data_IF_311865679105
#
_entry.id   IF_311865679105
#
_cell.length_a   1.000
_cell.length_b   1.000
_cell.length_c   1.000
_cell.angle_alpha   90.00
_cell.angle_beta   90.00
_cell.angle_gamma   90.00
#
_symmetry.space_group_name_H-M   'P 1'
#
loop_
_entity.id
_entity.type
_entity.pdbx_description
1 polymer ?
#
# COMPACT_ATOMS: atom_id res chain seq x y z
N UNK A 1 14.28 -34.77 49.83
CA UNK A 1 13.31 -35.69 48.47
C UNK A 1 13.81 -36.22 47.86
N UNK A 2 13.14 -37.20 48.02
CA UNK A 2 13.02 -38.97 47.29
C UNK A 2 13.77 -38.55 45.84
N UNK A 3 15.01 -39.21 45.75
CA UNK A 3 15.59 -39.22 44.47
C UNK A 3 14.82 -39.66 43.02
N UNK A 4 13.83 -40.23 43.73
CA UNK A 4 12.58 -40.69 42.25
C UNK A 4 11.76 -39.66 42.35
N UNK A 5 11.23 -38.41 43.12
CA UNK A 5 10.67 -37.51 42.94
C UNK A 5 11.33 -36.27 42.05
N UNK A 6 13.07 -36.50 42.24
CA UNK A 6 13.71 -35.05 41.52
C UNK A 6 14.44 -35.73 39.95
N UNK A 7 13.96 -37.23 39.66
CA UNK A 7 13.93 -38.24 38.09
C UNK A 7 12.68 -37.58 37.39
N UNK A 8 11.80 -37.80 38.24
CA UNK A 8 10.24 -37.22 37.25
C UNK A 8 10.12 -36.18 37.23
N UNK A 9 10.81 -35.11 38.11
CA UNK A 9 10.93 -33.48 37.58
C UNK A 9 11.92 -33.29 36.08
N UNK A 10 12.99 -33.77 36.34
CA UNK A 10 13.67 -33.42 34.94
C UNK A 10 13.25 -34.33 33.92
N UNK A 11 12.33 -35.71 33.79
CA UNK A 11 12.22 -36.26 32.58
C UNK A 11 10.59 -35.28 32.17
N UNK A 12 9.99 -34.84 33.14
CA UNK A 12 8.58 -33.71 32.52
C UNK A 12 9.60 -32.54 31.82
N UNK A 13 10.47 -32.21 32.57
CA UNK A 13 11.56 -30.62 32.25
C UNK A 13 11.76 -30.56 30.72
N UNK A 14 11.93 -31.45 30.25
CA UNK A 14 12.52 -32.60 28.90
C UNK A 14 11.33 -32.68 28.28
N UNK A 15 10.47 -32.86 28.77
CA UNK A 15 9.20 -33.27 27.76
C UNK A 15 8.72 -32.01 27.23
N UNK A 16 8.42 -30.54 28.29
CA UNK A 16 8.26 -29.29 27.83
C UNK A 16 9.30 -28.59 26.90
N UNK A 17 10.81 -29.29 26.86
CA UNK A 17 11.36 -28.61 25.77
C UNK A 17 11.16 -29.44 24.29
N UNK A 18 9.88 -29.02 23.64
CA UNK A 18 9.90 -29.47 22.15
C UNK A 18 10.82 -27.85 21.13
N UNK A 19 11.91 -28.21 21.50
CA UNK A 19 12.71 -26.86 20.28
C UNK A 19 12.30 -26.91 18.98
N UNK A 20 11.56 -26.28 19.00
CA UNK A 20 11.29 -25.94 17.06
C UNK A 20 12.83 -26.50 16.38
N UNK A 21 12.17 -26.82 15.37
CA UNK A 21 13.60 -27.45 14.32
C UNK A 21 13.55 -26.57 13.37
N UNK A 22 14.39 -24.82 13.79
CA UNK A 22 14.61 -24.05 12.76
C UNK A 22 15.40 -25.07 11.56
N UNK A 23 14.87 -24.63 9.88
CA UNK A 23 15.32 -25.26 9.06
C UNK A 23 16.10 -24.12 8.78
N UNK A 24 17.39 -24.84 7.75
CA UNK A 24 18.42 -24.30 7.22
C UNK A 24 18.01 -24.18 5.51
N UNK A 25 18.21 -22.90 5.17
CA UNK A 25 17.63 -22.53 4.05
C UNK A 25 19.06 -22.85 2.99
N UNK A 26 19.02 -23.12 1.93
CA UNK A 26 20.56 -22.98 0.84
C UNK A 26 19.76 -22.08 -0.11
N UNK A 27 20.57 -20.89 -0.42
CA UNK A 27 19.84 -20.13 -1.67
C UNK A 27 20.50 -20.53 -2.90
N UNK A 28 19.92 -21.77 -3.90
CA UNK A 28 20.00 -22.08 -5.37
C UNK A 28 20.59 -20.56 -6.60
N UNK A 29 21.31 -21.16 -7.37
CA UNK A 29 21.18 -20.27 -8.54
C UNK A 29 20.38 -20.33 -9.28
N UNK A 30 18.99 -19.08 -8.55
CA UNK A 30 17.96 -19.05 -9.69
C UNK A 30 18.10 -17.13 -9.30
N UNK A 31 17.85 -16.14 -10.44
CA UNK A 31 17.81 -15.05 -10.46
C UNK A 31 16.38 -14.38 -9.73
N UNK A 32 17.24 -12.89 -9.17
CA UNK A 32 15.67 -12.96 -8.32
C UNK A 32 14.65 -12.00 -9.25
N UNK A 33 13.20 -12.36 -9.13
CA UNK A 33 12.36 -11.71 -10.07
C UNK A 33 12.06 -10.55 -9.72
N UNK A 34 12.32 -9.24 -10.16
CA UNK A 34 12.35 -7.79 -10.14
C UNK A 34 11.14 -7.77 -11.01
N UNK A 35 9.97 -6.95 -10.00
CA UNK A 35 8.77 -6.36 -10.41
C UNK A 35 8.83 -4.77 -10.78
N UNK A 36 8.65 -4.30 -11.65
CA UNK A 36 8.34 -2.61 -11.72
C UNK A 36 6.81 -2.25 -11.66
N UNK A 37 6.34 -2.06 -10.45
CA UNK A 37 5.05 -1.32 -10.52
C UNK A 37 4.26 -0.09 -10.94
N UNK A 38 4.52 -0.05 -12.32
CA UNK A 38 4.34 0.78 -13.03
C UNK A 38 2.74 1.10 -13.00
N UNK A 39 1.82 2.09 -12.95
CA UNK A 39 0.66 2.15 -13.08
C UNK A 39 0.43 3.77 -14.05
N UNK A 40 1.34 4.26 -13.74
CA UNK A 40 1.00 5.76 -14.74
C UNK A 40 0.10 6.51 -13.45
N UNK A 41 -0.47 7.35 -14.66
CA UNK A 41 -1.24 8.51 -13.56
C UNK A 41 -2.63 8.10 -12.93
N UNK A 42 -2.66 8.67 -11.74
CA UNK A 42 -3.68 7.94 -10.63
C UNK A 42 -4.42 9.72 -10.31
N UNK A 43 -5.62 9.33 -10.75
CA UNK A 43 -6.55 10.39 -10.23
C UNK A 43 -7.12 10.13 -8.65
N UNK A 44 -7.48 11.05 -7.84
CA UNK A 44 -8.15 10.45 -6.41
C UNK A 44 -9.39 11.39 -6.91
N UNK A 45 -10.67 10.90 -6.85
CA UNK A 45 -11.99 11.55 -6.40
C UNK A 45 -11.67 12.33 -5.14
N UNK A 46 -12.47 13.35 -5.21
CA UNK A 46 -12.46 14.38 -3.87
C UNK A 46 -13.08 13.89 -2.92
N UNK A 47 -14.70 13.20 -3.04
CA UNK A 47 -15.57 12.86 -2.56
C UNK A 47 -15.26 10.96 -2.37
N UNK A 48 -14.09 10.52 -2.57
CA UNK A 48 -13.69 8.97 -2.20
C UNK A 48 -13.50 9.11 -0.44
N UNK A 49 -14.01 8.57 0.12
CA UNK A 49 -13.55 8.56 1.69
C UNK A 49 -12.45 8.30 1.92
N UNK A 50 -11.89 8.62 3.07
CA UNK A 50 -10.79 8.20 3.60
C UNK A 50 -10.54 6.49 4.09
N UNK A 51 -9.73 5.72 3.71
CA UNK A 51 -10.13 4.36 3.97
C UNK A 51 -10.15 3.45 3.08
N UNK A 52 -10.70 4.26 1.79
CA UNK A 52 -10.79 3.45 0.27
C UNK A 52 -9.67 3.02 -0.59
N UNK A 53 -9.97 2.63 -1.58
CA UNK A 53 -9.17 2.23 -2.52
C UNK A 53 -9.04 3.36 -3.74
N UNK A 54 -8.38 3.82 -3.97
CA UNK A 54 -8.19 4.72 -5.22
C UNK A 54 -8.00 3.99 -6.40
N UNK A 55 -7.41 3.45 -6.55
CA UNK A 55 -6.78 1.97 -7.63
C UNK A 55 -6.16 1.00 -7.14
N UNK A 56 -6.78 0.06 -7.68
CA UNK A 56 -6.06 -1.50 -7.87
C UNK A 56 -5.06 -1.71 -8.82
N UNK A 57 -4.17 -2.47 -9.31
CA UNK A 57 -3.52 -2.91 -10.13
C UNK A 57 -2.85 -4.23 -9.87
N UNK A 58 -3.13 -5.05 -11.00
CA UNK A 58 -1.92 -6.12 -10.76
C UNK A 58 -1.24 -6.59 -11.53
N UNK A 59 -0.41 -7.19 -11.54
CA UNK A 59 1.05 -8.25 -12.25
C UNK A 59 0.56 -9.71 -12.21
N UNK A 60 0.14 -10.25 -13.43
CA UNK A 60 0.42 -11.80 -13.85
C UNK A 60 2.18 -12.27 -13.34
N UNK A 61 2.16 -13.01 -12.67
CA UNK A 61 4.26 -13.43 -12.70
C UNK A 61 3.94 -14.84 -12.81
N UNK A 62 5.15 -14.90 -14.50
CA UNK A 62 4.60 -16.30 -14.05
C UNK A 62 5.82 -17.09 -13.32
N UNK A 63 5.98 -18.56 -12.82
CA UNK A 63 7.22 -18.77 -12.36
C UNK A 63 8.72 -18.62 -13.17
N UNK A 64 9.61 -18.35 -12.31
CA UNK A 64 10.89 -18.56 -13.98
C UNK A 64 11.38 -19.86 -13.37
N UNK A 65 10.74 -20.70 -13.11
CA UNK A 65 11.08 -22.29 -13.03
C UNK A 65 12.38 -22.79 -12.16
N UNK A 66 12.76 -23.82 -11.91
CA UNK A 66 13.44 -24.21 -10.91
C UNK A 66 13.13 -23.91 -9.38
N UNK A 67 14.01 -24.27 -8.11
CA UNK A 67 14.05 -24.40 -7.16
C UNK A 67 15.50 -22.79 -6.56
N UNK A 68 14.71 -22.04 -5.93
CA UNK A 68 15.31 -20.99 -5.32
C UNK A 68 15.90 -20.87 -4.08
N UNK A 69 15.18 -21.96 -3.32
CA UNK A 69 16.32 -22.74 -2.23
C UNK A 69 16.11 -24.32 -2.15
N UNK A 70 17.02 -24.50 -1.58
CA UNK A 70 16.80 -26.13 -0.88
C UNK A 70 17.04 -25.78 0.76
N UNK A 71 16.29 -26.40 1.42
CA UNK A 71 16.21 -26.28 2.88
C UNK A 71 15.93 -27.45 3.32
N UNK A 72 16.18 -27.86 4.75
CA UNK A 72 16.44 -29.08 5.41
C UNK A 72 15.21 -29.51 6.00
N UNK A 73 14.85 -30.09 6.48
CA UNK A 73 13.88 -30.05 7.61
C UNK A 73 13.41 -29.25 8.77
N UNK A 74 12.72 -29.48 8.77
CA UNK A 74 11.78 -27.97 10.23
C UNK A 74 11.20 -27.37 9.53
N UNK A 75 10.60 -26.33 10.38
CA UNK A 75 9.84 -25.11 9.62
C UNK A 75 10.61 -24.35 8.96
N UNK A 76 10.70 -23.84 7.81
CA UNK A 76 10.99 -23.24 6.99
C UNK A 76 9.85 -21.66 6.66
N UNK A 77 10.90 -20.84 7.07
CA UNK A 77 10.16 -19.38 6.85
C UNK A 77 10.36 -18.06 5.95
N UNK A 78 9.48 -17.65 4.90
CA UNK A 78 9.94 -17.01 3.83
C UNK A 78 8.76 -15.52 4.29
N UNK A 79 9.45 -14.32 4.64
CA UNK A 79 9.44 -12.94 4.92
C UNK A 79 9.09 -11.97 3.85
N UNK A 80 7.74 -12.14 3.59
CA UNK A 80 7.03 -10.61 2.95
C UNK A 80 7.78 -9.17 3.84
N UNK A 81 8.45 -8.71 3.23
CA UNK A 81 8.84 -7.40 4.10
C UNK A 81 8.50 -5.99 2.71
N UNK A 82 8.26 -4.92 3.55
CA UNK A 82 8.33 -3.34 3.63
C UNK A 82 10.16 -2.73 3.42
N UNK A 83 10.45 -2.54 2.52
CA UNK A 83 11.68 -2.42 2.40
C UNK A 83 11.63 -0.80 2.01
N UNK A 84 10.33 -0.39 1.11
CA UNK A 84 10.57 1.19 0.98
C UNK A 84 10.98 2.40 1.78
N UNK A 85 12.35 3.18 1.48
CA UNK A 85 12.96 4.25 2.72
C UNK A 85 11.90 5.24 3.27
N UNK A 86 11.99 5.40 4.26
CA UNK A 86 11.06 6.15 5.08
C UNK A 86 9.52 6.10 4.81
N UNK A 87 8.90 4.72 5.02
CA UNK A 87 7.76 4.32 4.93
C UNK A 87 7.52 4.28 6.28
N UNK A 88 6.37 4.63 6.39
CA UNK A 88 5.44 4.20 7.65
C UNK A 88 4.34 3.35 7.99
N UNK A 89 3.95 2.36 8.70
CA UNK A 89 2.66 1.48 8.96
C UNK A 89 1.86 2.55 9.60
N UNK A 90 0.75 2.44 8.76
CA UNK A 90 -0.70 3.51 8.71
C UNK A 90 -1.68 2.63 9.52
N UNK A 91 -1.60 1.60 9.89
CA UNK A 91 -2.59 0.00 10.06
C UNK A 91 -2.89 -0.10 8.96
N UNK A 92 -3.76 -1.42 9.42
CA UNK A 92 -4.40 -1.97 7.95
C UNK A 92 -3.25 -2.56 7.29
N UNK A 93 -2.61 -2.76 7.69
CA UNK A 93 -0.94 -2.74 6.10
C UNK A 93 -1.01 -2.08 5.28
N UNK A 94 -1.60 -0.78 5.17
CA UNK A 94 -1.16 0.20 4.55
C UNK A 94 -0.13 1.24 4.82
N UNK A 95 0.94 1.25 3.85
CA UNK A 95 1.89 1.92 4.16
C UNK A 95 2.29 3.66 3.45
N UNK A 96 2.70 4.50 4.54
CA UNK A 96 2.81 6.22 4.13
C UNK A 96 3.53 6.11 2.41
N UNK A 97 3.55 7.01 1.94
CA UNK A 97 4.21 7.51 0.59
C UNK A 97 4.43 8.94 0.88
N UNK A 98 4.98 9.65 0.06
CA UNK A 98 5.74 10.74 -0.06
C UNK A 98 4.88 11.78 -0.53
N UNK A 99 3.86 11.44 -0.75
CA UNK A 99 2.65 11.93 -1.14
C UNK A 99 1.60 12.20 -0.49
N UNK A 100 1.32 13.07 0.26
CA UNK A 100 0.49 13.13 1.28
C UNK A 100 -0.82 12.91 1.35
N UNK A 101 -1.26 12.11 2.28
CA UNK A 101 -2.88 11.62 2.46
C UNK A 101 -2.97 9.92 1.31
N UNK A 102 -1.57 9.89 0.71
CA UNK A 102 -1.36 8.59 -0.18
C UNK A 102 -0.60 7.44 0.62
N UNK A 103 -1.50 6.08 0.42
CA UNK A 103 -0.80 4.87 1.33
C UNK A 103 -1.05 4.46 0.37
N UNK A 104 -0.34 2.85 0.28
CA UNK A 104 0.08 1.78 -0.43
C UNK A 104 -0.51 0.32 0.38
N UNK A 105 -1.00 -1.19 0.24
CA UNK A 105 -1.16 -1.99 0.42
C UNK A 105 -0.10 -2.85 -0.82
N UNK A 106 0.20 -3.91 -0.80
CA UNK A 106 0.77 -4.61 -1.12
C UNK A 106 0.21 -6.51 -1.19
N UNK A 107 0.21 -6.92 -1.91
CA UNK A 107 -0.62 -8.42 -1.81
C UNK A 107 -0.06 -9.11 -2.73
N UNK A 108 0.44 -10.58 -2.37
CA UNK A 108 0.73 -11.88 -3.27
C UNK A 108 -0.02 -12.61 -3.24
N UNK A 109 -0.70 -12.97 -4.40
CA UNK A 109 -1.81 -14.06 -4.48
C UNK A 109 -1.25 -15.45 -5.58
N UNK A 110 -1.00 -16.57 -5.04
CA UNK A 110 -0.58 -18.01 -5.83
C UNK A 110 -1.26 -19.24 -5.78
N UNK A 111 -0.99 -20.05 -5.83
CA UNK A 111 -1.52 -21.09 -5.78
C UNK A 111 -1.55 -21.91 -4.40
N UNK A 112 -0.27 -21.54 -3.71
CA UNK A 112 0.00 -21.79 -2.05
C UNK A 112 0.30 -20.85 -1.39
N UNK A 113 0.70 -19.80 -1.54
CA UNK A 113 1.01 -18.43 -0.97
C UNK A 113 0.31 -17.25 -1.39
N UNK A 114 -0.36 -16.89 -0.49
CA UNK A 114 -1.17 -15.92 -0.18
C UNK A 114 -0.93 -15.05 0.90
N UNK A 115 -0.05 -13.67 0.57
CA UNK A 115 0.03 -12.99 1.57
C UNK A 115 -0.09 -11.32 1.33
N UNK A 116 -0.46 -10.74 2.46
CA UNK A 116 -0.74 -9.14 2.44
C UNK A 116 0.78 -8.85 3.09
N UNK A 117 1.13 -7.65 2.36
CA UNK A 117 2.98 -7.04 3.01
C UNK A 117 2.51 -6.18 4.01
N UNK A 118 3.35 -6.74 5.21
CA UNK A 118 4.58 -7.63 5.72
C UNK A 118 3.59 -8.84 6.22
N UNK A 119 4.44 -9.76 5.90
CA UNK A 119 3.75 -11.33 6.90
C UNK A 119 5.01 -12.58 6.29
N UNK A 120 4.51 -13.56 6.51
CA UNK A 120 5.68 -14.66 7.08
C UNK A 120 4.77 -15.64 6.62
N UNK A 121 5.52 -16.30 5.58
CA UNK A 121 4.32 -18.06 4.76
C UNK A 121 5.63 -18.77 5.42
N UNK A 122 4.90 -19.92 6.15
CA UNK A 122 6.31 -21.10 6.78
C UNK A 122 5.36 -22.36 6.68
N UNK A 123 6.43 -23.30 6.05
CA UNK A 123 6.24 -24.49 6.07
C UNK A 123 6.97 -25.63 6.54
N UNK A 124 6.24 -26.38 7.21
CA UNK A 124 7.06 -27.47 8.22
C UNK A 124 7.27 -28.88 6.97
N UNK A 125 8.96 -29.32 6.70
CA UNK A 125 8.65 -30.75 6.13
C UNK A 125 9.82 -31.39 6.82
N UNK A 126 9.43 -32.81 6.81
CA UNK A 126 10.16 -33.80 6.99
C UNK A 126 11.06 -34.29 6.66
N UNK A 127 11.63 -33.75 5.16
CA UNK A 127 13.08 -33.75 4.99
C UNK A 127 13.53 -32.75 4.26
N UNK A 128 14.52 -32.79 3.46
CA UNK A 128 15.21 -31.89 2.36
C UNK A 128 13.88 -31.31 1.38
N UNK A 129 13.74 -30.22 1.24
CA UNK A 129 12.86 -29.75 0.40
C UNK A 129 13.25 -28.50 -0.63
N UNK A 130 12.66 -28.64 -1.87
CA UNK A 130 13.10 -27.41 -2.52
C UNK A 130 12.19 -26.26 -2.65
N UNK A 131 12.30 -25.04 -2.53
CA UNK A 131 11.30 -24.28 -3.14
C UNK A 131 11.53 -23.16 -3.72
N UNK A 132 9.97 -23.36 -4.73
CA UNK A 132 10.56 -22.57 -5.78
C UNK A 132 9.08 -21.05 -5.82
N UNK A 133 9.68 -19.93 -6.53
CA UNK A 133 8.84 -19.13 -6.67
C UNK A 133 7.67 -19.24 -7.62
N UNK A 134 6.62 -19.51 -6.89
CA UNK A 134 5.12 -20.05 -7.93
C UNK A 134 4.43 -19.46 -8.91
N UNK A 135 4.39 -18.86 -9.63
CA UNK A 135 3.38 -18.39 -10.41
C UNK A 135 2.10 -17.50 -9.94
N UNK A 136 2.33 -16.05 -10.04
CA UNK A 136 1.14 -15.57 -8.88
C UNK A 136 1.48 -14.09 -9.00
N UNK A 137 0.25 -14.19 -8.91
CA UNK A 137 -0.33 -12.25 -9.17
C UNK A 137 0.19 -11.59 -8.18
N UNK A 138 0.75 -10.38 -8.31
CA UNK A 138 0.79 -9.49 -7.25
C UNK A 138 0.35 -8.32 -7.27
N UNK A 139 -0.79 -7.71 -6.53
CA UNK A 139 -1.52 -6.17 -6.13
C UNK A 139 -1.17 -5.26 -5.63
N UNK A 140 -1.22 -4.30 -6.21
CA UNK A 140 -0.54 -3.38 -5.15
C UNK A 140 -1.99 -2.47 -5.28
N UNK A 141 -2.68 -1.77 -4.10
CA UNK A 141 -3.37 -0.89 -3.97
C UNK A 141 -3.25 0.47 -3.37
N UNK A 142 -3.71 1.32 -4.53
CA UNK A 142 -3.17 3.05 -4.10
C UNK A 142 -4.93 3.49 -2.93
N UNK A 143 -4.43 3.67 -1.68
CA UNK A 143 -5.22 3.90 -0.46
C UNK A 143 -5.17 5.63 -0.33
N UNK A 144 -7.14 6.07 -0.20
CA UNK A 144 -6.68 7.68 0.23
C UNK A 144 -6.74 7.39 2.20
N UNK A 145 -5.49 8.34 2.46
CA UNK A 145 -5.54 7.59 4.12
C UNK A 145 -5.64 9.53 4.82
N UNK A 146 -6.17 10.41 3.94
CA UNK A 146 -6.45 11.84 4.33
C UNK A 146 -7.48 12.14 3.84
N UNK A 147 -8.60 12.92 4.48
CA UNK A 147 -9.41 14.24 3.72
C UNK A 147 -9.16 14.70 2.61
N UNK A 148 -7.84 15.65 2.80
CA UNK A 148 -7.38 16.37 1.71
C UNK A 148 -5.95 15.36 1.46
N UNK A 149 -5.62 15.36 0.33
CA UNK A 149 -4.13 14.45 -0.57
C UNK A 149 -3.31 14.92 -1.11
N UNK A 150 -2.31 15.29 -1.53
CA UNK A 150 -1.52 16.18 -1.64
C UNK A 150 -1.37 15.24 -3.57
N UNK A 151 -0.59 16.46 -4.33
CA UNK A 151 0.04 15.50 -5.62
C UNK A 151 1.52 15.40 -5.66
N UNK A 152 1.77 14.66 -6.76
CA UNK A 152 3.04 14.31 -7.46
C UNK A 152 3.30 12.84 -7.51
N UNK A 153 4.60 12.63 -8.22
CA UNK A 153 4.97 11.50 -8.32
C UNK A 153 5.43 10.44 -6.98
N UNK A 154 5.34 9.14 -6.94
CA UNK A 154 5.72 8.44 -5.81
C UNK A 154 7.46 8.12 -6.06
N UNK A 155 8.02 8.30 -5.07
CA UNK A 155 9.18 8.00 -5.07
C UNK A 155 10.12 6.83 -5.55
N UNK A 156 11.18 6.89 -6.68
CA UNK A 156 11.55 5.50 -7.35
C UNK A 156 12.12 4.89 -5.80
N UNK A 157 12.48 3.56 -6.46
CA UNK A 157 13.32 2.79 -5.54
C UNK A 157 12.06 1.33 -5.17
N UNK A 158 13.42 0.27 -4.05
CA UNK A 158 12.68 -1.06 -4.17
C UNK A 158 11.56 -0.71 -2.98
N UNK A 159 10.36 -0.95 -2.92
CA UNK A 159 8.92 -1.31 -1.62
C UNK A 159 8.69 -2.50 -1.21
N UNK A 160 8.81 -3.54 -2.16
CA UNK A 160 8.21 -5.18 -0.91
C UNK A 160 10.26 -5.65 -1.42
N UNK A 161 10.25 -6.65 -0.35
CA UNK A 161 10.98 -7.78 -0.90
C UNK A 161 10.36 -9.10 0.11
N UNK A 162 10.49 -10.34 -1.10
CA UNK A 162 10.28 -11.46 -0.30
C UNK A 162 11.18 -12.19 -0.58
N UNK A 163 12.13 -12.88 0.60
CA UNK A 163 12.80 -13.97 1.04
C UNK A 163 12.53 -15.07 1.93
N UNK A 164 13.50 -15.98 2.29
CA UNK A 164 13.94 -17.14 3.07
C UNK A 164 14.12 -15.70 4.24
N UNK A 165 13.14 -15.45 5.38
CA UNK A 165 13.49 -14.97 6.39
C UNK A 165 14.95 -14.57 7.21
N UNK A 166 16.18 -15.88 7.03
CA UNK A 166 17.06 -15.58 7.29
C UNK A 166 18.40 -14.95 6.08
N UNK A 167 17.66 -15.18 4.65
CA UNK A 167 18.42 -14.85 3.67
C UNK A 167 18.98 -13.40 3.36
N UNK A 168 20.09 -13.18 2.58
CA UNK A 168 20.34 -12.19 2.12
C UNK A 168 20.24 -11.77 0.61
N UNK A 169 19.32 -12.93 -0.13
CA UNK A 169 19.05 -12.34 -1.63
C UNK A 169 17.99 -12.94 -1.96
N UNK A 170 16.85 -11.79 -2.53
CA UNK A 170 15.57 -12.11 -2.09
C UNK A 170 15.03 -12.86 -3.14
N UNK A 171 14.17 -13.46 -3.88
CA UNK A 171 13.99 -14.00 -4.49
C UNK A 171 12.87 -13.32 -5.58
N UNK A 172 12.11 -12.42 -4.50
CA UNK A 172 10.99 -11.60 -5.47
C UNK A 172 11.35 -9.88 -4.71
N UNK A 173 11.31 -8.81 -5.21
CA UNK A 173 11.49 -7.47 -4.87
C UNK A 173 10.37 -7.11 -6.30
N UNK A 174 9.93 -5.81 -5.43
CA UNK A 174 9.39 -4.91 -6.21
C UNK A 174 9.52 -3.87 -6.27
N UNK A 175 9.74 -3.21 -7.17
CA UNK A 175 10.17 -1.25 -7.31
C UNK A 175 9.25 -0.58 -7.89
N UNK A 176 9.60 0.56 -7.68
CA UNK A 176 8.88 1.96 -8.57
C UNK A 176 9.97 2.81 -9.38
N UNK A 177 10.35 2.66 -10.84
CA UNK A 177 10.85 3.35 -12.04
C UNK A 177 10.57 4.80 -11.77
N UNK A 178 11.41 6.15 -12.09
CA UNK A 178 10.97 7.02 -12.30
C UNK A 178 9.95 7.30 -13.13
N UNK A 179 9.05 7.58 -12.37
CA UNK A 179 6.89 8.70 -12.69
C UNK A 179 6.96 7.15 -13.02
N UNK A 180 6.90 6.00 -12.19
CA UNK A 180 6.21 4.66 -12.41
C UNK A 180 4.41 5.59 -11.86
N UNK A 181 4.27 6.31 -10.86
CA UNK A 181 3.11 6.04 -10.23
C UNK A 181 2.99 7.79 -9.90
N UNK A 182 2.01 8.58 -10.81
CA UNK A 182 1.92 9.98 -10.36
C UNK A 182 0.64 10.53 -9.82
N UNK A 183 0.14 10.92 -9.06
CA UNK A 183 -1.12 11.07 -7.67
C UNK A 183 -1.24 12.47 -8.31
N UNK A 184 -2.88 12.71 -8.85
CA UNK A 184 -2.99 13.58 -9.02
C UNK A 184 -4.28 13.85 -8.58
N UNK A 185 -4.77 14.99 -7.26
CA UNK A 185 -5.27 15.20 -6.52
C UNK A 185 -6.15 16.41 -6.70
N UNK A 186 -7.01 16.56 -7.53
CA UNK A 186 -8.31 17.57 -7.27
C UNK A 186 -8.45 18.35 -6.35
N UNK A 187 -7.73 19.31 -5.97
CA UNK A 187 -8.18 20.50 -4.71
C UNK A 187 -8.28 21.57 -5.32
N UNK A 188 -9.69 22.21 -5.08
CA UNK A 188 -10.35 23.81 -5.07
C UNK A 188 -10.04 24.56 -3.84
N UNK A 189 -9.56 25.47 -3.65
CA UNK A 189 -9.30 26.89 -2.79
C UNK A 189 -10.20 27.87 -3.02
N UNK A 190 -11.07 28.46 -2.28
CA UNK A 190 -11.72 29.36 -2.31
C UNK A 190 -10.91 30.33 -2.05
N UNK A 191 -10.18 31.15 -2.94
CA UNK A 191 -9.70 32.42 -2.81
C UNK A 191 -10.44 33.59 -2.44
N UNK A 192 -11.65 33.85 -2.40
CA UNK A 192 -12.49 35.02 -1.80
C UNK A 192 -12.40 34.75 -0.29
N UNK A 193 -12.12 34.04 0.53
CA UNK A 193 -12.42 33.53 2.24
C UNK A 193 -13.44 32.85 1.94
N UNK A 194 -13.76 32.72 3.30
CA UNK A 194 -14.90 31.59 3.74
C UNK A 194 -16.36 32.29 3.85
N UNK A 195 -16.44 33.88 4.32
CA UNK A 195 -17.21 34.43 4.30
C UNK A 195 -16.88 35.41 3.31
N UNK A 196 -18.52 35.76 2.62
CA UNK A 196 -18.56 36.45 1.51
C UNK A 196 -19.70 37.21 1.77
N UNK A 197 -19.82 38.58 2.07
CA UNK A 197 -20.85 39.30 1.79
C UNK A 197 -21.06 40.15 1.04
N UNK A 198 -22.40 39.52 -0.02
CA UNK A 198 -22.69 40.70 -1.01
C UNK A 198 -23.93 41.78 0.11
N UNK A 199 -23.67 42.67 -0.28
CA UNK A 199 -24.44 44.04 -0.27
C UNK A 199 -25.08 44.50 -1.51
N UNK A 200 -26.36 43.94 -1.08
CA UNK A 200 -27.10 44.58 -1.97
C UNK A 200 -28.10 45.60 -1.97
N UNK A 201 -27.67 46.70 -1.09
CA UNK A 201 -27.88 48.13 -0.86
C UNK A 201 -29.42 48.22 -0.25
N UNK A 202 -29.57 49.66 -0.37
CA UNK A 202 -30.78 49.68 0.33
C UNK A 202 -31.99 49.51 -0.87
N UNK A 203 -33.26 48.68 -0.76
CA UNK A 203 -34.09 48.82 -1.77
C UNK A 203 -35.33 49.71 -1.42
N UNK A 204 -36.16 50.21 -2.49
CA UNK A 204 -37.25 50.68 -1.57
C UNK A 204 -38.28 50.27 -2.37
N UNK A 205 -39.52 50.29 -1.16
CA UNK A 205 -40.72 49.99 -1.95
C UNK A 205 -41.41 49.68 -3.37
N UNK A 206 -40.93 51.35 -3.52
CA UNK A 206 -41.14 51.56 -5.16
C UNK A 206 -40.42 50.72 -6.27
N UNK A 207 -39.36 50.20 -5.37
CA UNK A 207 -38.57 49.46 -6.80
C UNK A 207 -38.89 47.92 -6.77
N UNK A 208 -39.80 47.74 -6.23
CA UNK A 208 -40.71 46.23 -6.48
C UNK A 208 -42.29 46.49 -7.05
N UNK A 209 -42.31 46.34 -8.69
CA UNK A 209 -42.96 46.69 -9.06
C UNK A 209 -44.45 45.88 -9.49
N UNK A 210 -43.97 44.99 -8.44
CA UNK A 210 -44.99 43.66 -8.21
C UNK A 210 -44.86 42.35 -7.73
N UNK A 211 -45.57 41.40 -7.88
CA UNK A 211 -45.54 40.08 -7.30
C UNK A 211 -44.68 39.41 -7.83
N UNK A 212 -43.33 38.78 -7.74
CA UNK A 212 -42.33 38.03 -8.68
C UNK A 212 -41.19 39.16 -9.33
N UNK A 213 -41.11 40.05 -9.17
CA UNK A 213 -40.26 41.42 -9.12
C UNK A 213 -39.11 41.50 -8.48
N UNK A 214 -38.05 41.98 -8.86
CA UNK A 214 -36.76 41.62 -8.23
C UNK A 214 -36.29 43.24 -8.47
N UNK A 215 -35.51 43.49 -7.17
CA UNK A 215 -34.52 44.53 -7.35
C UNK A 215 -33.43 44.70 -6.77
N UNK A 216 -31.78 45.50 -6.83
CA UNK A 216 -30.97 45.54 -6.38
C UNK A 216 -30.36 44.36 -5.90
N UNK A 217 -30.17 43.53 -7.51
CA UNK A 217 -29.48 42.30 -7.61
C UNK A 217 -27.77 42.96 -7.74
N UNK A 218 -26.64 42.15 -7.34
CA UNK A 218 -25.53 42.56 -7.65
C UNK A 218 -24.95 40.85 -7.78
N UNK A 219 -23.80 41.56 -8.93
CA UNK A 219 -23.15 40.44 -9.26
C UNK A 219 -21.82 40.28 -8.19
N UNK A 220 -21.47 39.01 -7.73
CA UNK A 220 -20.05 38.62 -7.03
C UNK A 220 -19.53 37.41 -7.88
N UNK A 221 -18.29 37.32 -7.33
CA UNK A 221 -17.21 36.47 -7.99
C UNK A 221 -16.98 35.50 -6.90
N UNK A 222 -17.33 34.25 -7.04
CA UNK A 222 -16.33 32.99 -6.33
C UNK A 222 -14.96 32.19 -6.66
N UNK A 223 -14.19 32.96 -6.59
CA UNK A 223 -12.66 32.74 -7.46
C UNK A 223 -12.20 31.18 -6.74
N UNK A 224 -11.83 30.24 -7.50
CA UNK A 224 -11.84 28.94 -7.01
C UNK A 224 -9.59 28.68 -8.22
N UNK A 225 -9.32 28.92 -6.86
CA UNK A 225 -7.85 28.20 -7.17
C UNK A 225 -7.39 26.71 -7.48
N UNK A 226 -7.49 26.00 -8.44
CA UNK A 226 -7.89 24.59 -8.60
C UNK A 226 -6.42 24.22 -8.67
N UNK A 227 -5.58 23.00 -7.85
CA UNK A 227 -4.49 22.16 -7.99
C UNK A 227 -5.29 20.84 -8.98
N UNK A 228 -4.95 21.30 -10.89
CA UNK A 228 -4.88 19.68 -11.51
C UNK A 228 -6.59 18.87 -11.39
N UNK A 229 -7.42 19.77 -12.26
CA UNK A 229 -8.46 18.72 -12.87
C UNK A 229 -8.46 18.94 -13.85
N UNK A 230 -7.98 18.61 -15.06
CA UNK A 230 -8.18 18.98 -16.78
C UNK A 230 -9.04 18.16 -16.54
N UNK A 231 -10.44 19.32 -17.05
CA UNK A 231 -11.59 19.42 -17.96
C UNK A 231 -11.25 17.84 -19.31
N UNK A 232 -12.44 17.45 -19.76
CA UNK A 232 -12.39 16.88 -20.72
C UNK A 232 -11.25 17.07 -22.39
N UNK A 233 -10.72 18.63 -22.21
CA UNK A 233 -9.85 18.94 -23.06
C UNK A 233 -8.35 18.92 -22.84
N UNK A 234 -8.00 18.11 -21.76
CA UNK A 234 -6.80 18.14 -21.25
C UNK A 234 -5.68 19.29 -21.98
N UNK A 235 -5.38 20.06 -21.00
CA UNK A 235 -4.13 20.81 -20.91
C UNK A 235 -4.40 21.73 -19.51
N UNK A 236 -2.92 21.26 -18.81
CA UNK A 236 -2.77 22.61 -17.61
C UNK A 236 -0.70 21.70 -17.00
#
# INVERSE_FOLDING_TARGET
MSLRKLLTLFIVLMALGTTSSWAVCTRLSSPTVMLDMVVGRVVVPPDLPVGSVILTRDWTMSAPGGASYRCTSGTNRFAAKIVAPGATDLGNKIYSTNVPGIGMRFSRGGATVNIVYPDVFSSRVSGTTNYSLEGSRFTLEIIKTAATTGSGTLATGKYTSYDWESGGNPILETYLSANAITVVSPSCTVMSGKNMNVDVGSIRRSDLKGVGTTAGGKDFNIDLQCSGGLSETGYA
#
